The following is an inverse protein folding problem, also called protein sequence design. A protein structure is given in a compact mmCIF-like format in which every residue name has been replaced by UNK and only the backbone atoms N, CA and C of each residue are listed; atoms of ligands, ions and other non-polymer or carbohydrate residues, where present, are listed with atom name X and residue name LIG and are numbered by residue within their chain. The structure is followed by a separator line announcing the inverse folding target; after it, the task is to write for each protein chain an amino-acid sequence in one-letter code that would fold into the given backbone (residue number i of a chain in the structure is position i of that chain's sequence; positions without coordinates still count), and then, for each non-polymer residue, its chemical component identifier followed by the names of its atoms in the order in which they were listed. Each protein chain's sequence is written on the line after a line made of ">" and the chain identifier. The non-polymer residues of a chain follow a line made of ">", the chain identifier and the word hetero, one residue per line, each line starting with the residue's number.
data_IF_636430031453
#
_entry.id   IF_636430031453
#
_cell.length_a   1.000
_cell.length_b   1.000
_cell.length_c   1.000
_cell.angle_alpha   90.00
_cell.angle_beta   90.00
_cell.angle_gamma   90.00
#
_symmetry.space_group_name_H-M   'P 1'
#
loop_
_entity.id
_entity.type
_entity.pdbx_description
1 polymer ?
#
# COMPACT_ATOMS: atom_id res chain seq x y z
N UNK A 1 4.45 -2.07 -43.72
CA UNK A 1 5.31 -2.82 -42.82
C UNK A 1 6.43 -3.58 -42.49
N UNK A 2 6.70 -3.86 -43.54
CA UNK A 2 7.68 -5.01 -43.35
C UNK A 2 9.37 -4.60 -42.97
N UNK A 3 9.49 -2.82 -43.31
CA UNK A 3 10.71 -1.86 -43.01
C UNK A 3 10.83 -2.27 -41.61
N UNK A 4 10.02 -2.12 -40.75
CA UNK A 4 9.48 -1.84 -39.34
C UNK A 4 10.06 -3.32 -38.52
N UNK A 5 9.64 -4.66 -38.80
CA UNK A 5 10.06 -5.93 -38.93
C UNK A 5 11.53 -6.11 -39.10
N UNK A 6 11.90 -5.57 -40.10
CA UNK A 6 13.51 -5.69 -40.71
C UNK A 6 14.46 -4.99 -39.26
N UNK A 7 13.76 -3.49 -39.56
CA UNK A 7 14.58 -2.78 -38.16
C UNK A 7 14.38 -3.48 -36.68
N UNK A 8 13.14 -3.96 -36.24
CA UNK A 8 12.94 -4.65 -35.63
C UNK A 8 14.29 -5.87 -34.69
N UNK A 9 14.22 -6.74 -36.53
CA UNK A 9 15.25 -8.08 -35.97
C UNK A 9 16.54 -7.69 -35.87
N UNK A 10 16.73 -6.44 -37.00
CA UNK A 10 18.21 -5.77 -36.96
C UNK A 10 18.55 -5.18 -35.28
N UNK A 11 18.07 -4.75 -34.65
CA UNK A 11 17.84 -4.01 -33.36
C UNK A 11 18.07 -4.93 -32.06
N UNK A 12 17.00 -5.89 -32.48
CA UNK A 12 17.42 -7.81 -31.58
C UNK A 12 18.57 -7.92 -31.69
N UNK A 13 19.32 -8.38 -33.15
CA UNK A 13 20.57 -9.40 -33.24
C UNK A 13 21.47 -7.78 -32.78
N UNK A 14 21.65 -6.35 -32.88
CA UNK A 14 22.32 -5.71 -32.12
C UNK A 14 22.45 -5.79 -30.25
N UNK A 15 20.90 -6.02 -29.86
CA UNK A 15 21.13 -6.11 -28.79
C UNK A 15 21.74 -7.15 -27.87
N UNK A 16 20.74 -8.65 -28.36
CA UNK A 16 21.58 -9.91 -28.02
C UNK A 16 22.85 -10.00 -28.56
N UNK A 17 23.38 -9.49 -29.24
CA UNK A 17 25.61 -9.85 -29.80
C UNK A 17 25.88 -9.35 -28.12
N UNK A 18 25.36 -8.21 -27.66
CA UNK A 18 26.47 -7.72 -26.39
C UNK A 18 25.59 -8.24 -25.08
N UNK A 19 24.82 -8.70 -25.25
CA UNK A 19 23.55 -8.91 -23.79
C UNK A 19 24.46 -9.03 -22.63
N UNK A 20 24.39 -8.73 -21.64
CA UNK A 20 24.60 -9.73 -20.74
C UNK A 20 23.94 -10.75 -20.17
N UNK A 21 23.89 -11.94 -19.68
CA UNK A 21 23.12 -13.12 -19.96
C UNK A 21 23.81 -14.46 -19.90
N UNK A 22 22.71 -15.26 -20.27
CA UNK A 22 23.15 -17.09 -20.62
C UNK A 22 23.40 -16.67 -22.00
N UNK A 23 24.89 -16.97 -22.56
CA UNK A 23 25.44 -17.39 -23.81
C UNK A 23 24.15 -17.93 -24.89
N UNK A 24 23.59 -19.08 -24.55
CA UNK A 24 22.91 -19.62 -25.26
C UNK A 24 21.31 -19.21 -25.89
N UNK A 25 20.88 -18.65 -24.02
CA UNK A 25 19.62 -17.46 -24.64
C UNK A 25 20.31 -16.54 -25.57
N UNK A 26 21.44 -15.50 -25.45
CA UNK A 26 21.52 -14.78 -26.36
C UNK A 26 21.42 -14.98 -27.70
N UNK A 27 21.96 -16.63 -27.93
CA UNK A 27 22.31 -16.77 -29.37
C UNK A 27 20.94 -17.48 -29.82
N UNK A 28 20.21 -17.77 -29.12
CA UNK A 28 18.83 -18.10 -29.62
C UNK A 28 17.69 -16.59 -29.77
N UNK A 29 17.85 -16.12 -28.80
CA UNK A 29 17.22 -14.49 -29.37
C UNK A 29 17.62 -13.59 -30.58
N UNK A 30 19.18 -13.52 -30.11
CA UNK A 30 19.66 -13.12 -31.71
C UNK A 30 19.44 -13.43 -33.39
N UNK A 31 19.49 -15.09 -33.12
CA UNK A 31 18.91 -15.66 -34.62
C UNK A 31 17.35 -16.07 -34.61
N UNK A 32 16.55 -15.38 -33.90
CA UNK A 32 15.19 -15.42 -33.84
C UNK A 32 14.96 -14.42 -34.44
N UNK A 33 14.44 -14.39 -35.76
CA UNK A 33 13.64 -13.08 -36.57
C UNK A 33 12.28 -13.13 -36.29
N UNK A 34 11.88 -11.70 -35.51
CA UNK A 34 9.85 -11.17 -36.42
C UNK A 34 9.85 -11.59 -37.49
N UNK A 35 8.40 -11.78 -37.05
CA UNK A 35 7.76 -12.65 -38.40
C UNK A 35 6.57 -11.63 -38.30
N UNK A 36 5.83 -11.05 -39.67
CA UNK A 36 4.19 -10.41 -39.74
C UNK A 36 3.34 -11.90 -39.51
N UNK A 37 2.41 -11.63 -38.69
CA UNK A 37 1.49 -12.52 -39.11
C UNK A 37 -0.29 -11.85 -38.81
N UNK A 38 -0.54 -12.48 -38.92
CA UNK A 38 -2.58 -12.25 -39.64
C UNK A 38 -3.00 -12.51 -38.00
N UNK A 39 -3.69 -11.37 -37.53
CA UNK A 39 -4.66 -11.08 -36.70
C UNK A 39 -5.11 -12.68 -35.74
N UNK A 40 -5.64 -13.24 -37.03
CA UNK A 40 -6.45 -14.71 -36.78
C UNK A 40 -4.96 -15.78 -36.11
N UNK A 41 -3.76 -15.59 -36.97
CA UNK A 41 -3.04 -16.55 -36.34
C UNK A 41 -2.18 -16.01 -34.99
N UNK A 42 -2.13 -14.67 -34.80
CA UNK A 42 -1.91 -14.07 -33.35
C UNK A 42 -2.77 -14.49 -32.88
N UNK A 43 -3.98 -14.46 -32.49
CA UNK A 43 -4.99 -14.65 -31.44
C UNK A 43 -5.39 -16.41 -31.36
N UNK A 44 -4.64 -16.78 -32.34
CA UNK A 44 -4.19 -19.08 -32.17
C UNK A 44 -3.14 -19.08 -31.42
N UNK A 45 -1.72 -18.43 -32.05
CA UNK A 45 -0.81 -18.59 -31.36
C UNK A 45 0.03 -17.78 -30.46
N UNK A 46 -0.64 -16.03 -30.24
CA UNK A 46 0.49 -15.31 -29.83
C UNK A 46 0.17 -16.00 -28.32
N UNK A 47 0.72 -14.33 -27.59
CA UNK A 47 1.29 -14.51 -26.08
C UNK A 47 0.10 -14.67 -24.97
N UNK A 48 -0.67 -14.28 -25.05
CA UNK A 48 -2.24 -14.63 -24.57
C UNK A 48 -2.49 -16.39 -24.31
N UNK A 49 -2.41 -16.56 -25.48
CA UNK A 49 -2.78 -17.93 -26.25
C UNK A 49 -1.67 -18.94 -25.34
N UNK A 50 -0.68 -18.92 -25.43
CA UNK A 50 0.64 -19.49 -24.79
C UNK A 50 0.33 -19.27 -23.53
N UNK A 51 0.36 -18.10 -22.96
CA UNK A 51 -0.16 -18.13 -21.66
C UNK A 51 -1.19 -18.50 -21.17
N UNK A 52 -2.14 -18.81 -21.36
CA UNK A 52 -3.14 -19.73 -20.95
C UNK A 52 -2.96 -21.01 -21.23
N UNK A 53 -2.48 -21.65 -22.11
CA UNK A 53 -1.80 -23.05 -22.21
C UNK A 53 -0.59 -23.22 -21.12
N UNK A 54 0.53 -22.32 -20.99
CA UNK A 54 1.31 -22.78 -19.58
C UNK A 54 0.99 -22.95 -18.20
N UNK A 55 -0.31 -21.60 -17.84
CA UNK A 55 -1.41 -22.08 -16.59
C UNK A 55 -1.68 -23.81 -16.49
N UNK A 56 -2.48 -23.85 -17.76
CA UNK A 56 -3.09 -25.29 -17.64
C UNK A 56 -1.94 -26.45 -17.78
N UNK A 57 -0.66 -26.53 -18.04
CA UNK A 57 0.46 -27.16 -17.86
C UNK A 57 0.93 -27.03 -16.17
N UNK A 58 0.70 -25.66 -16.02
CA UNK A 58 1.34 -25.94 -14.57
C UNK A 58 0.38 -25.89 -13.37
N UNK A 59 -0.67 -26.24 -13.53
CA UNK A 59 -2.20 -27.06 -12.81
C UNK A 59 -1.67 -28.71 -13.17
N UNK A 60 -1.58 -29.23 -13.95
CA UNK A 60 -1.60 -30.62 -13.79
C UNK A 60 -0.20 -30.78 -13.04
N UNK A 61 1.16 -29.73 -13.58
CA UNK A 61 2.13 -30.47 -13.11
C UNK A 61 2.14 -30.66 -11.19
N UNK A 62 1.09 -29.73 -11.04
CA UNK A 62 0.91 -29.24 -9.55
C UNK A 62 0.30 -30.70 -8.90
N UNK A 63 -0.70 -31.26 -9.73
CA UNK A 63 -1.69 -32.07 -9.14
C UNK A 63 -1.21 -33.31 -9.89
N UNK A 64 0.05 -33.65 -9.79
CA UNK A 64 0.21 -35.06 -10.64
C UNK A 64 1.75 -35.55 -9.87
N UNK A 65 2.16 -35.22 -8.65
CA UNK A 65 3.61 -35.57 -8.08
C UNK A 65 3.85 -36.18 -7.14
N UNK A 66 4.62 -37.86 -7.20
CA UNK A 66 5.05 -38.38 -6.31
C UNK A 66 6.00 -37.77 -5.57
N UNK A 67 6.51 -38.27 -4.00
CA UNK A 67 7.56 -37.30 -3.06
C UNK A 67 8.85 -36.97 -3.31
N UNK A 68 9.17 -38.61 -4.66
CA UNK A 68 10.50 -38.16 -4.76
C UNK A 68 11.15 -37.59 -6.04
N UNK A 69 10.47 -36.99 -6.77
CA UNK A 69 10.36 -36.45 -7.88
C UNK A 69 9.80 -34.82 -7.94
N UNK A 70 9.46 -34.61 -6.16
CA UNK A 70 9.07 -33.04 -6.01
C UNK A 70 9.46 -31.93 -6.60
N UNK A 71 10.63 -31.98 -6.04
CA UNK A 71 11.71 -30.31 -6.13
C UNK A 71 12.17 -30.38 -7.56
N UNK A 72 12.64 -30.73 -8.25
CA UNK A 72 12.93 -30.70 -9.78
C UNK A 72 11.46 -30.17 -10.22
N UNK A 73 10.17 -30.92 -10.36
CA UNK A 73 8.92 -30.50 -10.72
C UNK A 73 8.26 -29.49 -10.35
N UNK A 74 8.60 -28.89 -9.41
CA UNK A 74 7.78 -28.16 -8.53
C UNK A 74 8.36 -26.61 -8.76
N UNK A 75 9.89 -26.47 -9.15
CA UNK A 75 10.51 -25.69 -10.02
C UNK A 75 10.69 -25.28 -11.22
N UNK A 76 10.21 -26.46 -12.14
CA UNK A 76 9.58 -26.78 -13.66
C UNK A 76 8.26 -26.09 -13.29
N UNK A 77 7.35 -26.51 -12.49
CA UNK A 77 6.09 -25.85 -12.53
C UNK A 77 5.89 -23.95 -12.20
N UNK A 78 6.63 -23.39 -11.50
CA UNK A 78 6.87 -22.33 -10.97
C UNK A 78 7.50 -21.57 -12.32
N UNK A 79 8.59 -21.99 -12.79
CA UNK A 79 8.73 -21.45 -14.29
C UNK A 79 7.99 -21.35 -15.28
N UNK A 80 7.32 -22.42 -15.32
CA UNK A 80 6.15 -22.27 -16.29
C UNK A 80 5.42 -21.71 -16.04
N UNK A 81 4.16 -21.19 -14.82
CA UNK A 81 3.19 -20.41 -14.17
C UNK A 81 3.96 -18.81 -14.50
N UNK A 82 5.12 -18.75 -13.82
CA UNK A 82 5.75 -17.24 -13.88
C UNK A 82 5.81 -17.06 -15.77
N UNK A 83 6.57 -17.93 -16.48
CA UNK A 83 6.25 -17.94 -17.89
C UNK A 83 4.41 -16.97 -18.66
N UNK A 84 4.14 -18.19 -17.95
CA UNK A 84 2.53 -18.01 -18.10
C UNK A 84 2.01 -16.55 -18.03
N UNK A 85 2.67 -15.81 -16.83
CA UNK A 85 1.68 -14.78 -16.21
C UNK A 85 2.65 -14.02 -17.30
N UNK A 86 3.85 -13.43 -17.48
CA UNK A 86 4.24 -13.04 -18.19
C UNK A 86 3.72 -12.57 -19.44
N UNK A 87 3.21 -13.70 -20.37
CA UNK A 87 2.95 -13.96 -21.68
C UNK A 87 1.87 -13.65 -21.99
N UNK A 88 0.66 -13.76 -20.72
CA UNK A 88 -0.43 -13.36 -20.50
C UNK A 88 -0.58 -12.00 -20.24
N UNK A 89 0.05 -11.16 -19.27
CA UNK A 89 0.02 -9.54 -19.26
C UNK A 89 0.86 -8.71 -20.69
N UNK A 90 1.70 -9.63 -21.37
CA UNK A 90 1.85 -9.53 -22.95
C UNK A 90 0.77 -9.03 -23.42
N UNK A 91 0.30 -10.54 -23.69
CA UNK A 91 -1.05 -10.29 -24.50
C UNK A 91 -2.00 -9.02 -24.63
N UNK A 92 -2.37 -9.22 -23.16
CA UNK A 92 -3.43 -8.00 -22.54
C UNK A 92 -2.89 -6.51 -23.07
N UNK A 93 -1.67 -6.50 -23.04
CA UNK A 93 -0.91 -4.74 -23.00
C UNK A 93 -0.90 -5.28 -25.18
N UNK A 94 -0.34 -6.46 -25.57
CA UNK A 94 -0.99 -6.08 -27.04
C UNK A 94 -2.31 -6.13 -28.03
N UNK A 95 -3.22 -6.62 -27.24
CA UNK A 95 -4.65 -6.29 -27.52
C UNK A 95 -5.08 -4.58 -27.60
N UNK A 96 -4.64 -4.24 -26.87
CA UNK A 96 -4.64 -2.79 -26.10
C UNK A 96 -4.26 -2.28 -27.40
N UNK A 97 -3.00 -2.56 -28.26
CA UNK A 97 -2.67 -2.15 -29.67
C UNK A 97 -3.15 -2.46 -30.88
N UNK A 98 -4.12 -3.81 -30.95
CA UNK A 98 -4.23 -3.77 -32.03
C UNK A 98 -5.54 -3.33 -33.05
N UNK A 99 -6.01 -2.48 -32.00
CA UNK A 99 -6.75 -1.29 -33.20
C UNK A 99 -5.53 -0.81 -34.26
N UNK A 100 -4.67 0.00 -33.60
CA UNK A 100 -3.78 0.76 -33.82
C UNK A 100 -3.02 0.04 -35.18
N UNK A 101 -2.55 -1.34 -34.53
CA UNK A 101 -1.50 -1.75 -35.39
C UNK A 101 -2.25 -3.03 -36.54
N UNK A 102 -3.29 -3.15 -36.50
CA UNK A 102 -4.05 -3.98 -37.54
C UNK A 102 -5.72 -3.21 -38.31
N UNK A 103 -6.33 -3.29 -36.96
CA UNK A 103 -7.61 -2.47 -37.83
C UNK A 103 -7.93 -1.36 -37.85
N UNK A 104 -6.84 -0.54 -37.27
CA UNK A 104 -6.96 1.04 -38.28
C UNK A 104 -5.97 0.32 -39.92
N UNK A 105 -6.29 1.00 -40.55
CA UNK A 105 -5.31 1.28 -41.92
C UNK A 105 -4.51 2.72 -42.01
N UNK A 106 -3.62 3.05 -40.75
CA UNK A 106 -3.22 4.14 -40.62
C UNK A 106 -2.41 4.42 -42.05
N UNK A 107 -2.88 5.29 -42.73
CA UNK A 107 -1.43 6.05 -43.47
C UNK A 107 -1.13 6.63 -43.09
N UNK A 108 0.17 6.23 -43.11
CA UNK A 108 1.08 7.72 -42.53
C UNK A 108 1.27 8.38 -43.85
N UNK A 109 0.44 9.76 -43.50
CA UNK A 109 0.17 11.05 -44.77
C UNK A 109 0.85 12.11 -43.97
N UNK A 110 1.74 12.85 -45.36
CA UNK A 110 2.23 14.06 -44.65
C UNK A 110 1.36 15.09 -45.36
N UNK A 111 0.77 15.03 -46.04
CA UNK A 111 -0.12 15.92 -47.71
C UNK A 111 -0.29 17.22 -46.59
N UNK A 112 -0.88 17.24 -45.49
CA UNK A 112 -1.00 18.44 -44.93
C UNK A 112 -0.19 19.47 -44.34
N UNK A 113 1.02 18.52 -44.30
CA UNK A 113 2.68 19.33 -43.81
C UNK A 113 2.91 19.78 -44.46
N UNK A 114 3.05 18.86 -46.00
CA UNK A 114 3.30 19.20 -47.08
C UNK A 114 3.01 20.36 -47.93
N UNK A 115 1.95 20.68 -47.95
CA UNK A 115 0.88 21.57 -48.37
C UNK A 115 1.16 22.89 -47.92
N UNK A 116 1.13 22.85 -46.35
CA UNK A 116 1.37 23.91 -45.15
C UNK A 116 2.85 24.45 -46.07
N UNK A 117 4.18 23.54 -45.58
CA UNK A 117 5.35 23.46 -45.89
C UNK A 117 5.04 24.42 -47.44
N UNK A 118 4.78 23.76 -48.34
CA UNK A 118 4.73 24.61 -49.46
C UNK A 118 4.25 25.75 -49.93
N UNK A 119 3.35 26.58 -49.05
CA UNK A 119 2.91 27.73 -48.94
C UNK A 119 3.28 28.64 -48.29
N UNK A 120 4.90 28.19 -47.33
CA UNK A 120 5.65 29.11 -46.34
C UNK A 120 6.32 29.90 -47.24
N UNK A 121 6.86 30.98 -46.89
CA UNK A 121 7.81 31.86 -47.89
C UNK A 121 9.17 31.38 -47.62
N UNK A 122 10.25 31.45 -48.45
CA UNK A 122 11.55 30.81 -48.37
C UNK A 122 12.33 30.89 -47.36
N UNK A 123 12.27 32.31 -46.91
CA UNK A 123 12.71 32.62 -45.38
C UNK A 123 12.26 31.68 -44.09
N UNK A 124 10.71 31.33 -43.79
CA UNK A 124 10.25 31.02 -42.90
C UNK A 124 10.35 29.17 -43.34
N UNK A 125 10.87 28.52 -44.34
CA UNK A 125 11.38 27.34 -44.91
C UNK A 125 12.73 27.07 -44.53
N UNK A 126 13.47 27.86 -44.49
CA UNK A 126 14.90 27.90 -43.80
C UNK A 126 15.26 28.06 -42.81
N UNK A 127 14.43 28.23 -42.07
CA UNK A 127 14.45 28.39 -40.41
C UNK A 127 13.70 27.14 -39.91
N UNK A 128 12.79 26.29 -40.01
CA UNK A 128 12.02 24.84 -39.81
C UNK A 128 12.16 24.16 -41.37
N UNK A 129 13.35 23.62 -41.51
CA UNK A 129 14.05 22.60 -42.53
C UNK A 129 12.74 21.08 -42.04
N UNK A 130 11.92 20.87 -43.17
CA UNK A 130 11.43 19.80 -43.27
C UNK A 130 11.31 18.31 -44.07
N UNK A 131 12.33 17.68 -43.95
CA UNK A 131 12.57 17.09 -45.10
C UNK A 131 12.27 15.04 -44.92
N UNK A 132 11.05 14.46 -44.98
CA UNK A 132 10.93 13.36 -44.02
C UNK A 132 11.85 12.42 -45.00
N UNK A 133 12.02 12.51 -46.09
CA UNK A 133 12.96 11.98 -46.99
C UNK A 133 13.89 11.58 -46.95
N UNK A 134 14.77 12.42 -46.13
CA UNK A 134 15.83 12.36 -46.11
C UNK A 134 16.33 11.95 -44.84
N UNK A 135 15.58 11.29 -43.69
CA UNK A 135 15.37 10.87 -42.47
C UNK A 135 15.97 9.31 -42.95
N UNK A 136 17.09 9.27 -42.48
CA UNK A 136 17.82 7.90 -42.50
C UNK A 136 16.71 7.50 -41.04
N UNK A 137 16.15 6.35 -41.76
CA UNK A 137 14.98 5.44 -40.97
C UNK A 137 15.58 4.22 -40.14
N UNK A 138 16.91 4.02 -40.61
CA UNK A 138 18.06 2.85 -40.22
C UNK A 138 18.85 3.54 -38.72
N UNK A 139 19.57 4.93 -38.80
CA UNK A 139 20.14 5.53 -37.83
C UNK A 139 18.96 5.90 -36.85
N UNK A 140 17.80 6.55 -37.68
CA UNK A 140 16.53 7.10 -36.25
C UNK A 140 16.30 5.77 -35.60
N UNK A 141 15.94 4.72 -36.04
CA UNK A 141 15.21 3.29 -35.54
C UNK A 141 16.59 2.98 -34.26
N UNK A 142 17.95 2.41 -35.04
CA UNK A 142 18.44 1.58 -33.88
C UNK A 142 19.54 3.01 -33.42
N UNK A 143 19.58 3.65 -33.71
CA UNK A 143 20.15 4.60 -32.88
C UNK A 143 20.10 6.01 -32.03
N UNK A 144 18.52 6.11 -32.19
CA UNK A 144 17.76 6.97 -31.38
C UNK A 144 17.00 6.30 -30.46
N UNK A 145 15.65 5.78 -31.38
CA UNK A 145 14.78 5.37 -31.03
C UNK A 145 14.43 3.82 -29.73
N UNK A 146 15.69 3.05 -31.02
CA UNK A 146 15.33 1.63 -29.32
C UNK A 146 16.43 2.07 -28.54
N UNK A 147 17.95 3.17 -28.71
CA UNK A 147 17.67 3.65 -27.09
C UNK A 147 17.37 3.97 -26.28
N UNK A 148 16.32 5.14 -26.83
CA UNK A 148 15.62 5.78 -25.76
C UNK A 148 14.51 4.98 -25.21
N UNK A 149 13.85 4.02 -26.02
CA UNK A 149 13.20 2.95 -25.32
C UNK A 149 13.69 2.37 -24.34
N UNK A 150 15.57 1.55 -24.24
CA UNK A 150 15.98 0.95 -23.28
C UNK A 150 16.30 1.72 -22.55
N UNK A 151 16.52 3.30 -22.48
CA UNK A 151 17.09 4.21 -21.28
C UNK A 151 15.66 4.41 -20.88
N UNK A 152 14.77 4.68 -21.50
CA UNK A 152 13.56 5.50 -20.49
C UNK A 152 11.90 4.71 -20.03
N UNK A 153 12.22 3.54 -21.11
CA UNK A 153 10.45 2.41 -21.17
C UNK A 153 11.07 1.53 -20.59
N UNK A 154 12.17 0.51 -20.93
CA UNK A 154 12.62 -0.52 -20.30
C UNK A 154 12.22 -0.62 -18.65
N UNK A 155 13.38 0.42 -18.01
CA UNK A 155 13.40 0.78 -16.36
C UNK A 155 11.72 0.17 -15.75
N UNK A 156 10.93 0.98 -16.52
CA UNK A 156 9.45 1.32 -15.79
C UNK A 156 8.65 -0.03 -16.37
N UNK A 157 8.97 -0.59 -17.68
CA UNK A 157 8.70 -2.06 -17.62
C UNK A 157 8.56 -3.04 -16.50
N UNK A 158 10.16 -2.94 -16.51
CA UNK A 158 10.79 -4.09 -15.27
C UNK A 158 10.27 -3.81 -14.54
N UNK A 159 9.92 -2.92 -13.74
CA UNK A 159 9.51 -2.56 -12.86
C UNK A 159 7.87 -2.97 -12.44
N UNK A 160 7.10 -2.78 -13.68
CA UNK A 160 6.22 -2.81 -13.15
C UNK A 160 5.54 -4.54 -13.35
N UNK A 161 6.63 -5.36 -14.22
CA UNK A 161 6.50 -6.33 -14.14
C UNK A 161 7.45 -7.41 -13.09
N UNK A 162 8.36 -6.58 -12.29
CA UNK A 162 8.45 -7.02 -11.66
C UNK A 162 7.92 -7.48 -10.05
N UNK A 163 7.62 -9.10 -9.08
CA UNK A 163 7.22 -9.82 -8.27
C UNK A 163 6.57 -8.63 -7.28
N UNK A 164 5.31 -8.61 -6.87
CA UNK A 164 4.99 -7.61 -5.84
C UNK A 164 5.32 -8.51 -4.57
N UNK A 165 5.24 -8.01 -3.91
CA UNK A 165 5.67 -8.40 -2.60
C UNK A 165 4.28 -8.70 -1.88
N UNK A 166 3.98 -10.08 -1.65
CA UNK A 166 3.22 -10.67 -0.91
C UNK A 166 2.48 -9.87 0.37
N UNK A 167 1.77 -9.26 0.12
CA UNK A 167 0.65 -8.48 1.30
C UNK A 167 1.05 -9.58 3.02
N UNK A 168 1.57 -8.32 3.90
CA UNK A 168 1.07 -9.33 5.14
C UNK A 168 0.01 -10.04 5.26
N UNK A 169 0.09 -11.26 5.94
CA UNK A 169 -1.05 -11.61 6.52
C UNK A 169 -2.15 -10.56 7.34
N UNK A 170 -3.57 -10.30 7.30
CA UNK A 170 -4.41 -9.51 7.71
C UNK A 170 -4.72 -10.21 9.15
N UNK A 171 -4.65 -8.99 10.28
CA UNK A 171 -4.80 -9.78 10.98
C UNK A 171 -6.24 -9.58 11.28
N UNK A 172 -6.97 -10.58 12.59
CA UNK A 172 -8.58 -10.43 12.32
C UNK A 172 -9.04 -9.07 13.00
N UNK A 173 -8.66 -8.52 13.50
CA UNK A 173 -9.21 -7.18 14.45
C UNK A 173 -7.49 -6.57 15.12
N UNK A 174 -7.44 -5.10 15.33
CA UNK A 174 -6.68 -4.39 16.03
C UNK A 174 -6.32 -4.88 17.05
N UNK A 175 -6.66 -5.88 17.99
CA UNK A 175 -6.67 -6.10 19.40
C UNK A 175 -5.43 -7.52 18.61
N UNK A 176 -5.79 -8.36 18.22
CA UNK A 176 -5.35 -9.79 17.62
C UNK A 176 -3.77 -9.13 16.92
N UNK A 177 -3.61 -8.04 16.33
CA UNK A 177 -2.41 -7.85 16.34
C UNK A 177 -1.60 -7.15 17.20
N UNK A 178 -2.05 -6.40 17.97
CA UNK A 178 -1.33 -6.35 19.37
C UNK A 178 -0.63 -7.46 20.06
N UNK A 179 -1.72 -8.62 20.47
CA UNK A 179 -1.47 -9.91 20.61
C UNK A 179 -0.41 -10.45 19.74
N UNK A 180 -0.36 -10.74 18.67
CA UNK A 180 0.06 -11.79 18.08
C UNK A 180 2.00 -10.30 18.27
N UNK A 181 1.61 -9.19 17.93
CA UNK A 181 2.94 -8.69 18.22
C UNK A 181 3.66 -8.72 19.73
N UNK A 182 3.27 -8.59 20.78
CA UNK A 182 3.43 -8.90 22.07
C UNK A 182 4.25 -10.18 21.53
N UNK A 183 3.64 -11.65 21.73
CA UNK A 183 3.77 -12.71 20.76
C UNK A 183 5.37 -13.11 20.73
N UNK A 184 5.28 -12.31 19.30
CA UNK A 184 6.56 -12.40 18.29
C UNK A 184 7.47 -11.64 18.82
N UNK A 185 7.42 -10.33 19.50
CA UNK A 185 8.93 -9.39 19.66
C UNK A 185 8.68 -9.41 21.09
N UNK A 186 7.66 -9.72 21.92
CA UNK A 186 8.64 -9.74 23.45
C UNK A 186 9.11 -8.27 24.15
N UNK A 187 10.15 -8.13 24.28
CA UNK A 187 10.81 -7.43 25.12
C UNK A 187 11.63 -6.69 24.30
N UNK A 188 11.21 -7.08 22.91
CA UNK A 188 11.90 -5.93 21.78
C UNK A 188 11.37 -4.34 21.94
N UNK A 189 11.68 -3.65 21.69
CA UNK A 189 11.19 -1.58 21.79
C UNK A 189 9.99 -1.38 20.77
N UNK A 190 8.79 -1.32 21.25
CA UNK A 190 7.74 -0.65 20.54
C UNK A 190 7.58 0.60 20.48
N UNK A 191 7.97 1.53 21.46
CA UNK A 191 7.74 2.81 21.67
C UNK A 191 8.86 3.13 22.37
N UNK A 192 9.25 4.34 21.72
CA UNK A 192 10.60 5.27 22.61
C UNK A 192 9.93 6.54 22.45
N UNK A 193 10.76 7.10 23.78
CA UNK A 193 9.99 8.80 24.08
C UNK A 193 11.39 9.04 24.75
N UNK A 194 10.97 10.57 24.74
CA UNK A 194 12.09 11.74 25.60
C UNK A 194 11.03 12.52 26.56
N UNK A 195 11.21 11.92 27.87
CA UNK A 195 10.71 12.96 29.07
C UNK A 195 12.39 13.96 29.52
N UNK A 196 12.13 15.29 29.47
CA UNK A 196 13.13 16.07 29.22
C UNK A 196 14.46 15.38 28.13
N UNK A 197 15.80 15.34 28.60
CA UNK A 197 16.88 14.80 27.96
C UNK A 197 16.66 13.09 28.23
N UNK A 198 15.81 12.43 28.82
CA UNK A 198 15.60 11.04 29.20
C UNK A 198 15.50 10.07 27.78
N UNK A 199 15.62 9.16 27.47
CA UNK A 199 15.06 8.49 26.44
C UNK A 199 14.58 7.07 27.38
N UNK A 200 13.49 6.99 27.27
CA UNK A 200 12.65 5.71 27.80
C UNK A 200 11.99 5.09 26.55
N UNK A 201 11.46 3.80 26.99
CA UNK A 201 11.07 2.45 25.77
C UNK A 201 9.91 1.92 26.79
N UNK A 202 9.26 2.11 25.97
CA UNK A 202 7.78 0.44 25.99
C UNK A 202 8.23 -0.83 24.57
N UNK A 203 8.54 -1.70 25.41
CA UNK A 203 8.21 -2.45 25.08
C UNK A 203 7.13 -3.59 24.26
N UNK A 204 6.71 -4.41 23.18
CA UNK A 204 5.55 -4.54 22.96
C UNK A 204 4.92 -5.50 24.48
N UNK A 205 5.18 -6.72 25.04
CA UNK A 205 4.76 -6.91 25.69
C UNK A 205 4.42 -5.86 27.19
N UNK A 206 5.25 -4.79 27.24
CA UNK A 206 4.59 -3.85 27.84
C UNK A 206 3.53 -3.12 27.67
N UNK A 207 3.42 -2.76 26.40
CA UNK A 207 2.31 -1.96 25.74
C UNK A 207 1.17 -2.85 25.30
N UNK A 208 1.08 -4.67 25.66
CA UNK A 208 0.19 -5.45 25.15
C UNK A 208 -0.74 -5.30 27.12
N UNK A 209 0.37 -5.79 27.99
CA UNK A 209 0.09 -5.98 29.35
C UNK A 209 -0.72 -4.67 29.78
N UNK A 210 0.50 -3.27 29.68
CA UNK A 210 -1.13 -1.82 29.92
C UNK A 210 -1.87 -1.89 28.99
N UNK A 211 -1.85 -2.07 27.99
CA UNK A 211 -3.78 -2.12 27.33
C UNK A 211 -4.52 -3.10 27.61
N UNK A 212 -4.05 -4.06 28.59
CA UNK A 212 -4.76 -5.11 28.81
C UNK A 212 -5.33 -4.14 30.51
N UNK A 213 -4.82 -3.73 31.39
CA UNK A 213 -4.60 -3.14 32.70
C UNK A 213 -5.77 -2.08 32.19
N UNK A 214 -5.61 -0.88 30.86
CA UNK A 214 -6.55 0.49 30.45
C UNK A 214 -7.80 -0.73 30.71
N UNK A 215 -7.88 -1.75 30.02
CA UNK A 215 -9.43 -2.54 29.25
C UNK A 215 -9.83 -2.68 30.60
N UNK A 216 -9.22 -3.34 31.94
CA UNK A 216 -9.90 -3.31 32.91
C UNK A 216 -10.41 -2.20 33.96
N UNK A 217 -9.57 -1.47 33.80
CA UNK A 217 -9.99 -0.12 34.43
C UNK A 217 -11.50 0.38 33.96
N UNK A 218 -11.37 0.60 32.45
CA UNK A 218 -12.75 0.85 31.73
C UNK A 218 -13.73 0.44 31.40
N UNK A 219 -13.52 -1.19 32.02
CA UNK A 219 -14.64 -2.01 31.94
C UNK A 219 -15.49 -2.03 33.45
N UNK A 220 -14.50 -2.01 34.35
CA UNK A 220 -14.97 -2.00 35.71
C UNK A 220 -14.96 -1.01 36.64
N UNK A 221 -14.59 0.55 36.11
CA UNK A 221 -14.74 1.54 36.90
C UNK A 221 -15.63 2.26 35.79
N UNK A 222 -14.93 2.29 34.61
CA UNK A 222 -16.12 3.44 33.26
C UNK A 222 -16.98 2.88 33.14
N UNK A 223 -17.45 0.90 33.11
CA UNK A 223 -18.45 0.88 33.05
C UNK A 223 -18.70 0.62 30.94
N UNK A 224 -17.45 0.58 30.33
CA UNK A 224 -17.63 0.19 29.19
C UNK A 224 -17.92 -1.29 28.58
N UNK A 225 -18.79 -1.11 27.74
CA UNK A 225 -19.27 -2.25 26.84
C UNK A 225 -18.80 -2.23 25.60
N UNK A 226 -19.05 -3.66 25.28
CA UNK A 226 -19.08 -3.87 24.01
C UNK A 226 -19.61 -2.39 22.88
N UNK A 227 -18.86 -1.97 22.06
CA UNK A 227 -19.57 -1.23 21.18
C UNK A 227 -20.04 0.98 21.92
N UNK A 228 -19.24 0.67 22.83
CA UNK A 228 -19.76 2.25 23.73
C UNK A 228 -18.20 2.77 22.89
N UNK A 229 -18.60 4.32 23.27
CA UNK A 229 -17.50 4.72 22.65
C UNK A 229 -17.14 5.35 23.65
N UNK A 230 -15.60 5.93 23.46
CA UNK A 230 -14.58 6.63 24.52
C UNK A 230 -13.59 7.42 23.92
N UNK A 231 -13.99 8.71 23.88
CA UNK A 231 -13.00 9.89 23.70
C UNK A 231 -11.60 9.83 23.97
N UNK A 232 -10.89 9.81 23.23
CA UNK A 232 -9.31 9.84 23.72
C UNK A 232 -8.65 11.66 23.04
N UNK A 233 -8.04 11.83 24.04
CA UNK A 233 -7.72 13.12 23.59
C UNK A 233 -6.38 13.40 24.98
N UNK A 234 -5.19 14.00 23.52
CA UNK A 234 -4.19 14.15 24.03
C UNK A 234 -2.80 14.39 22.96
N UNK A 235 -1.67 14.47 23.98
CA UNK A 235 -0.61 14.81 23.00
C UNK A 235 0.25 13.57 22.25
N UNK A 236 0.96 13.77 21.78
CA UNK A 236 1.95 12.42 21.56
C UNK A 236 2.40 11.56 22.10
N UNK A 237 1.88 10.18 22.95
CA UNK A 237 2.88 10.03 24.12
C UNK A 237 2.61 8.76 23.71
N UNK A 238 3.15 7.69 24.52
CA UNK A 238 2.99 6.19 24.83
C UNK A 238 1.61 6.03 25.05
N UNK A 239 1.46 6.31 26.46
CA UNK A 239 0.37 6.01 26.88
C UNK A 239 -1.07 6.64 26.24
N UNK A 240 -0.99 7.85 25.18
CA UNK A 240 -2.28 7.84 24.15
C UNK A 240 -2.77 6.17 23.45
N UNK A 241 -0.84 5.82 22.69
CA UNK A 241 -1.37 4.70 22.26
C UNK A 241 -1.65 3.08 23.15
N UNK A 242 -1.38 3.44 24.44
CA UNK A 242 -1.47 2.46 25.17
C UNK A 242 -3.04 2.74 25.82
N UNK A 243 -3.52 3.55 25.90
CA UNK A 243 -4.99 3.60 26.30
C UNK A 243 -5.90 3.05 24.72
N UNK A 244 -5.43 3.59 23.92
CA UNK A 244 -6.12 3.73 22.65
C UNK A 244 -6.52 2.12 22.84
N UNK A 245 -5.36 1.39 22.60
CA UNK A 245 -5.57 -0.10 22.70
C UNK A 245 -6.16 -0.76 23.74
N UNK A 246 -5.94 0.13 24.99
CA UNK A 246 -6.68 -0.60 26.27
C UNK A 246 -8.40 -0.30 25.97
N UNK A 247 -8.77 0.70 25.23
CA UNK A 247 -10.70 1.18 25.15
C UNK A 247 -10.58 0.00 23.60
N UNK A 248 -9.99 -0.35 22.80
CA UNK A 248 -10.31 -1.16 21.40
C UNK A 248 -10.17 -2.57 22.40
N UNK A 249 -9.41 -3.27 23.29
CA UNK A 249 -9.61 -4.40 24.47
C UNK A 249 -10.07 -4.50 25.18
N UNK A 250 -11.21 -2.99 25.27
CA UNK A 250 -12.32 -3.44 26.45
C UNK A 250 -13.71 -3.36 25.50
N UNK A 251 -13.46 -3.42 23.82
CA UNK A 251 -14.54 -3.87 22.96
C UNK A 251 -15.20 -2.46 22.67
N UNK A 252 -14.39 -1.28 23.15
CA UNK A 252 -14.70 -0.07 22.94
C UNK A 252 -14.48 0.60 21.46
N UNK A 253 -15.13 1.50 21.38
CA UNK A 253 -14.96 2.71 19.99
C UNK A 253 -14.28 4.05 20.74
N UNK A 254 -13.03 3.62 20.13
CA UNK A 254 -12.31 4.88 20.08
C UNK A 254 -12.59 6.50 19.27
N UNK A 255 -12.78 7.59 20.15
CA UNK A 255 -12.97 8.97 19.22
C UNK A 255 -12.33 9.88 19.77
N UNK A 256 -10.65 9.58 18.68
CA UNK A 256 -9.42 10.50 18.86
C UNK A 256 -10.03 11.52 18.12
N UNK A 257 -9.62 12.57 19.38
CA UNK A 257 -9.70 14.29 19.13
C UNK A 257 -9.01 14.91 19.42
N UNK A 258 -8.23 16.06 18.63
CA UNK A 258 -7.07 16.85 18.72
C UNK A 258 -6.93 17.73 20.24
N UNK A 259 -6.35 18.01 20.97
CA UNK A 259 -6.06 18.42 22.60
C UNK A 259 -6.15 20.16 22.36
N UNK A 260 -6.07 20.52 21.37
CA UNK A 260 -6.02 22.14 20.73
C UNK A 260 -7.13 21.84 20.02
N UNK A 261 -8.53 21.48 20.22
CA UNK A 261 -9.81 21.54 19.51
C UNK A 261 -10.14 22.84 20.41
N UNK A 262 -10.84 23.74 19.68
CA UNK A 262 -11.85 24.49 20.97
C UNK A 262 -13.09 24.24 21.44
N UNK A 263 -13.13 24.47 22.67
CA UNK A 263 -14.34 23.61 23.72
C UNK A 263 -15.76 23.09 22.97
N UNK A 264 -16.27 24.34 22.46
CA UNK A 264 -17.15 24.54 21.66
C UNK A 264 -17.26 22.96 20.78
N UNK A 265 -16.36 23.03 20.12
CA UNK A 265 -16.34 22.06 18.72
C UNK A 265 -16.30 20.55 19.46
N UNK A 266 -15.34 21.17 20.36
CA UNK A 266 -15.36 19.34 21.34
C UNK A 266 -16.69 19.12 21.76
N UNK A 267 -17.46 20.33 22.19
CA UNK A 267 -18.88 19.91 22.56
C UNK A 267 -19.90 19.25 21.94
N UNK A 268 -19.58 19.90 20.68
CA UNK A 268 -20.09 19.25 19.62
C UNK A 268 -20.14 17.81 18.99
N UNK A 269 -18.65 17.54 19.16
CA UNK A 269 -18.56 16.17 18.71
C UNK A 269 -18.81 15.19 19.68
N UNK A 270 -18.41 16.12 21.01
CA UNK A 270 -19.13 15.10 22.12
C UNK A 270 -20.30 14.68 21.95
N UNK A 271 -21.09 15.31 21.96
CA UNK A 271 -22.91 15.40 21.69
C UNK A 271 -23.39 14.39 20.51
N UNK A 272 -22.27 14.80 19.18
CA UNK A 272 -22.54 14.03 18.08
C UNK A 272 -22.50 12.31 18.65
N UNK A 273 -21.49 11.90 19.39
CA UNK A 273 -20.88 10.56 19.20
C UNK A 273 -21.41 10.23 20.73
N UNK A 274 -21.96 10.54 21.40
CA UNK A 274 -22.58 10.37 22.83
C UNK A 274 -21.88 9.06 23.33
N UNK A 275 -20.39 9.49 23.93
CA UNK A 275 -19.65 9.16 24.45
C UNK A 275 -20.10 9.91 25.89
N UNK A 276 -19.74 8.79 27.05
CA UNK A 276 -20.15 8.87 28.54
C UNK A 276 -18.79 9.33 29.17
N UNK A 277 -17.50 8.97 28.85
CA UNK A 277 -15.96 8.82 28.96
C UNK A 277 -15.16 9.32 28.09
N UNK A 278 -14.57 10.33 28.71
CA UNK A 278 -13.40 11.21 28.44
C UNK A 278 -12.17 10.93 28.89
N UNK A 279 -11.07 10.20 28.39
CA UNK A 279 -9.35 10.26 28.33
C UNK A 279 -8.78 11.30 28.04
N UNK A 280 -8.44 11.62 28.71
CA UNK A 280 -7.41 13.41 28.67
C UNK A 280 -6.39 13.80 28.97
N UNK A 281 -5.43 14.17 28.62
CA UNK A 281 -4.26 14.55 28.95
C UNK A 281 -4.48 15.86 29.55
N UNK A 282 -4.01 15.50 30.40
CA UNK A 282 -4.02 16.75 31.27
C UNK A 282 -3.45 18.43 30.91
N UNK A 283 -2.86 18.29 29.59
CA UNK A 283 -2.80 19.99 28.41
C UNK A 283 -3.45 19.58 27.54
N UNK A 284 -4.61 19.03 27.67
CA UNK A 284 -5.67 18.97 26.42
C UNK A 284 -6.27 20.24 26.89
N UNK A 285 -6.17 21.35 26.09
CA UNK A 285 -7.50 22.54 26.62
C UNK A 285 -8.95 22.21 25.82
N UNK A 286 -9.01 21.66 25.02
CA UNK A 286 -10.58 21.05 24.88
C UNK A 286 -11.61 20.77 25.61
N UNK A 287 -11.08 20.43 26.69
CA UNK A 287 -11.96 19.83 27.83
C UNK A 287 -12.10 20.61 29.21
N UNK A 288 -11.41 22.19 28.65
CA UNK A 288 -11.96 23.29 29.86
C UNK A 288 -13.29 23.11 29.79
N UNK A 289 -14.02 23.21 31.20
CA UNK A 289 -15.15 23.59 31.38
C UNK A 289 -16.22 22.46 31.45
N UNK A 290 -15.67 21.38 31.37
CA UNK A 290 -16.55 19.84 30.37
C UNK A 290 -17.73 20.08 32.19
N UNK A 291 -17.10 19.86 33.55
CA UNK A 291 -17.73 19.62 34.44
C UNK A 291 -19.60 20.37 34.52
N UNK A 292 -19.60 21.43 34.20
CA UNK A 292 -20.91 22.18 34.11
C UNK A 292 -21.60 21.81 33.06
N UNK A 293 -21.59 20.69 32.16
CA UNK A 293 -22.34 20.51 31.11
C UNK A 293 -22.87 19.50 31.05
N UNK A 294 -22.55 18.35 31.58
CA UNK A 294 -22.95 16.94 30.98
C UNK A 294 -23.08 15.85 32.88
N UNK A 295 -23.72 16.28 33.78
CA UNK A 295 -23.49 15.50 34.86
C UNK A 295 -23.56 14.02 34.83
N UNK A 296 -23.21 13.13 33.50
CA UNK A 296 -22.70 11.95 33.90
C UNK A 296 -21.33 11.48 33.20
N UNK A 297 -20.85 12.35 32.94
CA UNK A 297 -19.86 12.53 31.87
C UNK A 297 -18.32 12.10 32.80
N UNK A 298 -17.72 10.81 32.60
CA UNK A 298 -17.11 10.51 33.45
C UNK A 298 -15.28 11.42 32.80
N UNK A 299 -14.75 12.05 33.41
CA UNK A 299 -12.96 11.84 32.90
C UNK A 299 -12.15 11.38 33.59
N UNK A 300 -11.11 10.74 33.23
CA UNK A 300 -10.04 9.69 33.87
C UNK A 300 -8.40 10.48 32.91
N UNK A 301 -7.99 11.18 33.66
CA UNK A 301 -6.43 11.27 33.32
C UNK A 301 -5.75 10.22 32.35
N UNK A 302 -5.55 10.75 31.14
CA UNK A 302 -4.13 9.46 30.42
C UNK A 302 -3.16 9.32 30.87
N UNK A 303 -2.31 9.82 31.65
CA UNK A 303 -1.57 9.19 32.40
C UNK A 303 -1.38 8.19 33.17
N UNK A 304 -2.21 8.43 33.99
CA UNK A 304 -3.02 7.39 35.20
C UNK A 304 -4.14 6.32 34.34
N UNK A 305 -4.86 6.89 33.47
CA UNK A 305 -5.55 5.29 33.08
C UNK A 305 -4.40 4.59 32.60
N UNK A 306 -3.47 4.82 31.95
CA UNK A 306 -2.41 3.98 30.86
C UNK A 306 -1.11 3.52 32.03
N UNK A 307 -1.28 3.48 33.46
CA UNK A 307 -0.71 2.95 34.17
C UNK A 307 -2.20 2.13 35.61
N UNK A 308 -3.18 2.77 34.69
CA UNK A 308 -4.31 2.05 36.13
C UNK A 308 -4.50 0.09 35.58
N UNK A 309 -5.36 0.25 36.49
CA UNK A 309 -6.00 -1.63 36.23
C UNK A 309 -5.15 -2.99 36.51
N UNK A 310 -5.74 -3.67 36.67
CA UNK A 310 -5.07 -5.29 36.65
C UNK A 310 -5.06 -5.70 35.54
N UNK A 311 -4.22 -5.93 34.81
CA UNK A 311 -3.56 -6.93 33.54
C UNK A 311 -4.74 -8.15 33.38
N UNK A 312 -4.76 -8.78 34.31
CA UNK A 312 -5.19 -10.15 34.75
C UNK A 312 -6.77 -10.00 34.58
N UNK A 313 -7.31 -9.04 34.49
CA UNK A 313 -9.00 -8.16 34.82
C UNK A 313 -9.06 -7.75 33.86
N UNK A 314 -8.92 -7.87 32.86
CA UNK A 314 -9.12 -7.68 30.91
C UNK A 314 -10.47 -8.39 31.08
N UNK A 315 -11.62 -7.71 30.03
CA UNK A 315 -12.92 -8.19 30.35
C UNK A 315 -12.90 -9.46 29.09
N UNK A 316 -13.37 -10.71 29.12
CA UNK A 316 -13.56 -11.45 27.69
C UNK A 316 -14.44 -11.03 26.80
N UNK A 317 -14.00 -9.72 26.06
CA UNK A 317 -15.01 -9.69 25.11
C UNK A 317 -14.50 -9.94 23.82
N UNK A 318 -15.09 -10.95 22.68
CA UNK A 318 -14.98 -10.78 21.45
C UNK A 318 -15.11 -9.79 20.57
N UNK A 319 -14.50 -9.68 19.99
CA UNK A 319 -13.70 -8.28 19.10
C UNK A 319 -14.09 -8.51 17.49
N UNK A 320 -15.24 -8.07 16.86
CA UNK A 320 -15.53 -8.42 15.99
C UNK A 320 -14.97 -7.62 14.94
N UNK A 321 -14.38 -8.39 13.80
CA UNK A 321 -13.51 -7.52 12.25
C UNK A 321 -14.10 -6.40 12.21
N UNK A 322 -16.02 -6.40 11.68
CA UNK A 322 -16.75 -5.77 11.21
C UNK A 322 -16.94 -4.60 12.27
N UNK A 323 -16.79 -4.75 13.42
CA UNK A 323 -16.59 -4.20 14.72
C UNK A 323 -16.11 -2.97 14.51
N UNK A 324 -16.93 -1.17 14.82
CA UNK A 324 -15.61 -0.03 14.79
C UNK A 324 -15.17 0.09 15.77
N UNK A 325 -13.82 0.51 15.20
CA UNK A 325 -12.72 0.49 16.29
C UNK A 325 -12.54 2.23 16.54
N UNK A 326 -12.95 2.71 15.42
CA UNK A 326 -12.76 4.33 15.58
C UNK A 326 -14.01 4.71 14.88
N UNK A 327 -14.22 6.30 15.39
CA UNK A 327 -15.42 7.41 15.13
C UNK A 327 -14.49 8.14 14.77
N UNK A 328 -13.99 8.44 13.79
CA UNK A 328 -12.75 10.28 13.41
C UNK A 328 -13.75 11.12 12.89
N UNK A 329 -14.04 12.50 13.43
CA UNK A 329 -14.93 13.58 13.02
C UNK A 329 -13.73 13.86 12.41
N UNK A 330 -14.28 14.85 11.15
CA UNK A 330 -14.34 15.96 10.55
C UNK A 330 -15.14 16.95 10.44
N UNK A 331 -14.10 17.86 10.17
CA UNK A 331 -14.39 19.72 10.54
C UNK A 331 -15.61 20.34 9.36
N UNK A 332 -16.74 19.21 9.33
CA UNK A 332 -17.47 18.93 8.61
C UNK A 332 -18.19 20.53 8.05
N UNK A 333 -18.11 21.10 6.62
CA UNK A 333 -18.44 22.64 6.26
C UNK A 333 -19.60 23.24 6.52
N UNK A 334 -20.93 22.18 7.02
CA UNK A 334 -22.45 22.27 7.53
C UNK A 334 -22.28 22.35 8.93
N UNK A 335 -20.94 22.76 9.72
CA UNK A 335 -21.18 23.30 11.16
C UNK A 335 -21.38 22.14 12.28
N UNK A 336 -22.08 20.86 11.62
CA UNK A 336 -22.42 19.80 12.12
C UNK A 336 -20.99 18.48 12.39
N UNK A 337 -20.38 18.52 13.21
CA UNK A 337 -19.27 17.31 12.95
C UNK A 337 -20.17 16.33 12.76
N UNK A 338 -18.86 15.63 11.84
CA UNK A 338 -19.29 14.02 10.61
C UNK A 338 -18.49 12.73 10.80
N UNK A 339 -19.03 11.97 11.89
CA UNK A 339 -18.13 11.21 12.50
C UNK A 339 -18.23 9.92 11.21
N UNK A 340 -16.98 9.63 10.87
CA UNK A 340 -16.47 8.64 9.82
C UNK A 340 -16.01 7.10 10.85
N UNK A 341 -17.12 5.95 10.55
CA UNK A 341 -16.84 5.03 11.15
C UNK A 341 -15.81 3.87 10.20
N UNK A 342 -14.40 3.72 11.10
CA UNK A 342 -13.71 3.23 10.82
C UNK A 342 -13.28 1.46 11.65
N UNK A 343 -13.70 0.21 10.73
CA UNK A 343 -14.11 -1.03 11.58
C UNK A 343 -12.59 -1.73 11.96
N UNK A 344 -12.29 -2.29 12.16
CA UNK A 344 -11.10 -3.00 13.13
C UNK A 344 -10.57 -3.59 11.57
N UNK A 345 -11.80 -4.50 10.23
CA UNK A 345 -10.98 -4.49 9.20
C UNK A 345 -10.83 -3.77 8.06
N UNK A 346 -11.21 -2.64 8.64
CA UNK A 346 -10.36 -1.36 7.55
C UNK A 346 -9.20 -1.03 8.06
N UNK A 347 -8.59 -1.05 8.86
CA UNK A 347 -7.28 -0.54 9.39
C UNK A 347 -6.25 -1.67 9.16
N UNK A 348 -7.02 -3.32 9.38
CA UNK A 348 -6.43 -4.44 9.24
C UNK A 348 -6.23 -4.44 7.85
N UNK A 349 -6.79 -4.66 6.95
CA UNK A 349 -6.57 -4.17 5.54
C UNK A 349 -5.68 -2.95 5.16
N UNK A 350 -6.16 -2.28 5.47
CA UNK A 350 -4.79 -1.25 5.11
C UNK A 350 -3.35 -0.93 5.14
N UNK A 351 -3.09 -1.59 6.69
CA UNK A 351 -1.84 -2.16 7.23
C UNK A 351 -1.59 -3.37 6.02
N UNK A 352 -2.37 -4.55 6.48
CA UNK A 352 -1.77 -5.85 5.14
C UNK A 352 -1.88 -4.94 3.63
N UNK A 353 -2.41 -3.74 2.51
CA UNK A 353 -2.17 -3.38 1.76
C UNK A 353 -0.56 -2.37 1.53
N UNK A 354 -0.82 -1.93 2.54
CA UNK A 354 0.85 -0.87 2.74
C UNK A 354 1.95 -1.46 3.17
N UNK A 355 2.03 -2.46 4.03
CA UNK A 355 3.40 -3.38 4.18
C UNK A 355 4.15 -3.81 3.03
N UNK A 356 3.56 -4.23 1.46
CA UNK A 356 4.93 -4.47 0.65
C UNK A 356 5.56 -3.19 0.09
N UNK A 357 4.23 -2.11 0.28
CA UNK A 357 5.14 -0.53 -0.34
C UNK A 357 6.03 -0.22 0.36
N UNK A 358 5.89 -0.04 1.94
CA UNK A 358 6.95 -0.04 2.92
C UNK A 358 7.39 -1.05 3.46
N UNK A 359 8.69 -1.66 3.27
CA UNK A 359 8.86 -2.34 3.57
C UNK A 359 9.74 -2.93 5.21
N UNK A 360 9.12 -2.29 6.12
CA UNK A 360 9.53 -1.89 7.53
C UNK A 360 9.81 -3.54 8.07
N UNK A 361 11.19 -3.66 8.66
CA UNK A 361 10.66 -4.92 9.51
C UNK A 361 11.44 -4.63 11.19
N UNK A 362 11.65 -5.82 11.91
CA UNK A 362 12.12 -4.83 13.69
C UNK A 362 13.25 -4.28 13.57
N UNK A 363 13.94 -4.49 12.67
CA UNK A 363 15.29 -3.48 12.41
C UNK A 363 15.10 -2.04 12.32
N UNK A 364 13.76 -1.54 11.96
CA UNK A 364 13.94 -0.09 11.48
C UNK A 364 13.20 0.54 12.44
N UNK A 365 12.93 1.82 12.36
CA UNK A 365 12.91 3.11 13.45
C UNK A 365 12.27 4.23 12.89
N UNK A 366 10.75 4.01 12.97
CA UNK A 366 10.15 5.21 12.20
C UNK A 366 9.83 6.17 13.53
N UNK A 367 9.65 7.76 12.97
CA UNK A 367 9.52 8.95 13.66
C UNK A 367 7.82 9.40 13.80
N UNK A 368 7.76 9.94 14.87
CA UNK A 368 6.06 9.78 14.97
C UNK A 368 5.87 11.00 14.68
N UNK A 369 6.07 12.12 14.13
CA UNK A 369 5.61 13.59 14.06
C UNK A 369 4.42 14.11 14.10
N UNK A 370 3.68 13.46 13.51
CA UNK A 370 2.05 13.96 12.81
C UNK A 370 1.38 14.27 14.75
N UNK A 371 0.73 14.16 14.22
CA UNK A 371 -0.33 14.42 15.66
C UNK A 371 -0.88 13.34 15.56
N UNK A 372 -1.14 11.58 16.53
CA UNK A 372 -1.49 10.50 17.05
C UNK A 372 -3.00 10.48 16.37
N UNK A 373 -3.63 11.39 16.78
CA UNK A 373 -5.35 11.65 16.92
C UNK A 373 -5.47 11.45 15.20
N UNK A 374 -4.59 12.13 14.28
CA UNK A 374 -5.00 12.63 12.98
C UNK A 374 -4.55 10.64 12.07
N UNK A 375 -6.04 10.78 11.11
CA UNK A 375 -5.84 9.19 10.56
C UNK A 375 -4.16 9.03 9.92
N UNK A 376 -3.76 10.09 9.26
CA UNK A 376 -2.64 9.52 8.71
C UNK A 376 -1.26 9.11 9.74
N UNK A 377 -1.20 10.08 10.78
CA UNK A 377 0.05 9.16 11.86
C UNK A 377 -0.56 8.47 12.25
N UNK A 378 -2.11 8.25 12.72
CA UNK A 378 -2.59 6.99 13.33
C UNK A 378 -2.15 5.45 12.57
N UNK A 379 -2.17 5.58 11.20
CA UNK A 379 -2.40 4.60 10.24
C UNK A 379 -0.58 4.26 9.90
N UNK A 380 0.08 5.25 9.22
CA UNK A 380 1.34 4.77 8.33
C UNK A 380 2.30 5.42 9.38
N UNK A 381 1.99 5.93 10.45
CA UNK A 381 3.47 6.72 11.18
C UNK A 381 3.34 5.82 12.98
N UNK A 382 1.76 5.04 12.81
CA UNK A 382 1.88 3.84 14.21
C UNK A 382 1.72 2.56 14.29
N UNK A 383 0.04 2.35 13.11
CA UNK A 383 0.15 0.81 13.09
C UNK A 383 0.78 0.16 11.91
N UNK A 384 1.08 0.71 11.02
CA UNK A 384 2.17 0.51 9.70
C UNK A 384 3.47 -0.38 10.33
N UNK A 385 3.97 0.10 10.82
CA UNK A 385 6.04 0.54 11.42
C UNK A 385 5.00 -0.67 12.82
N UNK A 386 4.44 -0.36 14.04
CA UNK A 386 4.01 -1.34 14.87
C UNK A 386 3.54 -3.21 14.26
N UNK A 387 2.52 -3.13 13.13
CA UNK A 387 2.20 -4.11 12.35
C UNK A 387 3.56 -5.35 11.79
N UNK A 388 4.43 -3.96 10.99
CA UNK A 388 5.97 -4.58 10.94
C UNK A 388 7.02 -5.20 12.13
N UNK A 389 6.82 -4.82 13.28
CA UNK A 389 7.72 -5.05 14.08
C UNK A 389 8.31 -4.31 14.48
N UNK A 390 8.70 -3.29 13.58
CA UNK A 390 9.22 -1.59 14.12
C UNK A 390 9.20 -1.43 15.32
N UNK A 391 9.97 -0.47 15.90
CA UNK A 391 10.30 0.53 16.43
C UNK A 391 9.51 2.13 16.37
N UNK A 392 9.70 2.85 16.90
CA UNK A 392 8.73 4.11 16.70
C UNK A 392 9.10 5.13 18.06
N UNK A 393 9.77 6.20 17.41
CA UNK A 393 10.22 7.26 18.05
C UNK A 393 9.02 8.18 18.28
#
# INVERSE_FOLDING_TARGET
>A
MERAIELTGLAKRRRYASAPGNPIVNFLQRNIEPVGVSKATYRRQGAATLGRMARGVAKVLEKGVPAPMADPLRSLARAVERYGEVATKTGEIIELFIPFMHDGAYLFRCDNTRRLFARMGEEDRARLPWYPEKIDWRHWFLDIHVPAIEKWVEPEVAQKLAPKRKPLRRHAHLWAMVEDLALRHGHAPALLYCEGEQLWRRSFLELRDRACGVAALLAGEGGVRLGDRVVLTGRNHPDWVTVYFGIVRAGGTVVPIDPDLPPEAFHNVLRACGARIVVRDAAASCVADLHASNGDLRTLDLHEAARGGDPRMAPPVEISAGGVASLIFTSGTTGTPKGVMLTHENFCGMIAALAPVFPLGGGDCALSVLPLHHTFEFTCGLLLPLASGARIV
#
